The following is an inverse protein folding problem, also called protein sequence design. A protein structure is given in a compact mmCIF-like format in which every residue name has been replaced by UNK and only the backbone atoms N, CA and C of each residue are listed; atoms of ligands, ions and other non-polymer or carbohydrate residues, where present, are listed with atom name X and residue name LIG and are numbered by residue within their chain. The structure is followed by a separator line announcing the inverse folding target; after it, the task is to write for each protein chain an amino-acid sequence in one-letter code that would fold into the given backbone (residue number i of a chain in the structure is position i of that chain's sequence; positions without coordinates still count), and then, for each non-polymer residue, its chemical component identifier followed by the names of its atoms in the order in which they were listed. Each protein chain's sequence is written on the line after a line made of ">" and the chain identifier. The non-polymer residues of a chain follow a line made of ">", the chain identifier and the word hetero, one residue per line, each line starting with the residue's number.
data_IF_299370506838
#
_entry.id   IF_299370506838
#
_cell.length_a   1.000
_cell.length_b   1.000
_cell.length_c   1.000
_cell.angle_alpha   90.00
_cell.angle_beta   90.00
_cell.angle_gamma   90.00
#
_symmetry.space_group_name_H-M   'P 1'
#
loop_
_entity.id
_entity.type
_entity.pdbx_description
1 polymer ?
#
# COMPACT_ATOMS: atom_id res chain seq x y z
N UNK A 1 -19.41 -34.35 34.42
CA UNK A 1 -20.49 -34.52 33.34
C UNK A 1 -21.16 -32.70 33.52
N UNK A 2 -20.78 -32.11 34.47
CA UNK A 2 -21.06 -30.73 34.62
C UNK A 2 -20.52 -29.41 33.58
N UNK A 3 -19.50 -29.53 33.68
CA UNK A 3 -18.19 -28.76 33.27
C UNK A 3 -17.94 -28.70 31.20
N UNK A 4 -18.68 -29.65 31.30
CA UNK A 4 -18.72 -29.58 29.49
C UNK A 4 -20.06 -28.85 29.44
N UNK A 5 -21.38 -28.82 29.79
CA UNK A 5 -22.35 -27.83 29.69
C UNK A 5 -21.83 -26.13 29.35
N UNK A 6 -21.24 -26.05 30.40
CA UNK A 6 -20.85 -24.40 30.95
C UNK A 6 -20.58 -24.09 29.63
N UNK A 7 -18.97 -24.96 29.10
CA UNK A 7 -18.59 -24.09 28.24
C UNK A 7 -19.22 -23.77 26.87
N UNK A 8 -20.34 -25.04 26.85
CA UNK A 8 -20.75 -24.75 25.49
C UNK A 8 -21.69 -23.60 24.91
N UNK A 9 -22.22 -23.44 26.22
CA UNK A 9 -23.44 -22.14 26.44
C UNK A 9 -22.45 -20.84 25.98
N UNK A 10 -21.38 -20.67 27.16
CA UNK A 10 -20.69 -19.66 26.74
C UNK A 10 -20.29 -19.48 24.94
N UNK A 11 -19.96 -20.13 24.03
CA UNK A 11 -19.41 -20.02 22.47
C UNK A 11 -20.46 -19.54 21.98
N UNK A 12 -21.99 -19.99 22.24
CA UNK A 12 -22.87 -19.49 21.84
C UNK A 12 -23.49 -18.24 21.72
N UNK A 13 -23.25 -17.81 23.20
CA UNK A 13 -23.67 -16.27 23.18
C UNK A 13 -22.59 -15.60 22.82
N UNK A 14 -21.25 -15.92 22.80
CA UNK A 14 -20.16 -15.41 22.06
C UNK A 14 -19.97 -15.09 20.41
N UNK A 15 -20.89 -16.28 20.16
CA UNK A 15 -21.41 -16.24 18.89
C UNK A 15 -22.57 -15.27 18.54
N UNK A 16 -23.62 -15.23 19.21
CA UNK A 16 -24.46 -14.15 18.66
C UNK A 16 -24.12 -13.24 19.20
N UNK A 17 -23.31 -12.95 20.30
CA UNK A 17 -23.53 -11.31 20.61
C UNK A 17 -22.05 -10.99 19.29
N UNK A 18 -21.02 -11.77 18.66
CA UNK A 18 -20.21 -11.12 17.35
C UNK A 18 -21.03 -11.16 16.46
N UNK A 19 -22.12 -11.97 15.80
CA UNK A 19 -23.09 -11.33 14.61
C UNK A 19 -23.88 -10.49 15.14
N UNK A 20 -24.32 -9.47 16.19
CA UNK A 20 -25.00 -8.49 16.82
C UNK A 20 -23.66 -7.65 16.34
N UNK A 21 -23.27 -7.94 16.65
CA UNK A 21 -21.67 -6.50 17.07
C UNK A 21 -21.60 -6.14 15.40
N UNK A 22 -21.15 -7.30 14.01
CA UNK A 22 -21.26 -7.19 12.94
C UNK A 22 -22.59 -6.87 12.31
N UNK A 23 -23.69 -6.98 12.41
CA UNK A 23 -24.98 -6.87 12.48
C UNK A 23 -24.65 -5.27 12.20
N UNK A 24 -24.74 -4.26 13.45
CA UNK A 24 -24.41 -2.80 14.06
C UNK A 24 -23.14 -2.64 13.33
N UNK A 25 -22.15 -2.97 13.26
CA UNK A 25 -20.96 -2.69 12.30
C UNK A 25 -21.79 -1.88 10.67
N UNK A 26 -22.34 -2.92 10.01
CA UNK A 26 -22.92 -3.15 8.65
C UNK A 26 -24.03 -1.91 8.65
N UNK A 27 -24.72 -1.50 9.58
CA UNK A 27 -25.44 -0.32 9.79
C UNK A 27 -25.06 1.46 10.04
N UNK A 28 -23.77 1.11 9.74
CA UNK A 28 -22.91 2.43 10.29
C UNK A 28 -22.32 3.18 8.87
N UNK A 29 -22.15 4.20 8.80
CA UNK A 29 -21.22 4.83 7.95
C UNK A 29 -19.74 3.73 7.25
N UNK A 30 -19.66 4.22 6.46
CA UNK A 30 -18.61 2.91 6.00
C UNK A 30 -17.17 2.89 6.77
N UNK A 31 -16.80 4.14 6.39
CA UNK A 31 -15.63 4.43 7.47
C UNK A 31 -15.38 4.30 8.42
N UNK A 32 -16.64 4.29 8.90
CA UNK A 32 -16.66 4.58 10.67
C UNK A 32 -16.44 2.77 10.90
N UNK A 33 -16.98 1.94 9.98
CA UNK A 33 -17.39 0.40 9.94
C UNK A 33 -15.74 -0.32 9.72
N UNK A 34 -14.66 0.96 8.59
CA UNK A 34 -13.86 0.42 8.46
C UNK A 34 -12.74 0.63 9.75
N UNK A 35 -13.31 2.07 10.17
CA UNK A 35 -11.91 2.08 11.58
C UNK A 35 -12.61 1.46 12.38
N UNK A 36 -14.19 0.91 13.02
CA UNK A 36 -13.79 0.10 13.97
C UNK A 36 -13.46 -1.64 14.30
N UNK A 37 -13.53 -1.51 13.05
CA UNK A 37 -12.82 -3.17 12.75
C UNK A 37 -11.40 -3.19 12.47
N UNK A 38 -11.22 -2.64 12.20
CA UNK A 38 -9.41 -2.59 11.95
C UNK A 38 -8.48 -1.95 13.27
N UNK A 39 -9.40 -1.05 14.65
CA UNK A 39 -9.48 -1.23 16.00
C UNK A 39 -9.51 -2.15 16.48
N UNK A 40 -10.47 -3.51 16.69
CA UNK A 40 -10.87 -4.53 16.84
C UNK A 40 -10.07 -5.64 16.55
N UNK A 41 -9.43 -5.59 15.21
CA UNK A 41 -8.39 -6.71 14.29
C UNK A 41 -7.15 -6.04 15.48
N UNK A 42 -6.76 -4.93 15.90
CA UNK A 42 -5.65 -4.61 16.08
C UNK A 42 -5.28 -5.39 17.76
N UNK A 43 -6.36 -5.07 18.81
CA UNK A 43 -6.51 -5.30 20.01
C UNK A 43 -6.88 -6.61 20.18
N UNK A 44 -7.62 -7.16 19.30
CA UNK A 44 -8.36 -8.73 19.82
C UNK A 44 -7.59 -9.57 20.02
N UNK A 45 -7.61 -11.06 19.94
CA UNK A 45 -6.89 -12.01 20.43
C UNK A 45 -7.03 -12.86 18.95
N UNK A 46 -5.81 -13.72 19.11
CA UNK A 46 -6.11 -14.49 17.64
C UNK A 46 -7.05 -15.61 17.31
N UNK A 47 -7.88 -16.18 17.58
CA UNK A 47 -9.00 -17.10 16.73
C UNK A 47 -10.16 -15.93 15.69
N UNK A 48 -10.64 -14.59 16.72
CA UNK A 48 -11.41 -13.45 16.21
C UNK A 48 -10.86 -13.23 15.44
N UNK A 49 -9.60 -12.55 15.33
CA UNK A 49 -8.46 -12.29 14.57
C UNK A 49 -8.83 -11.99 12.88
N UNK A 50 -8.57 -13.61 12.83
CA UNK A 50 -8.51 -14.21 11.25
C UNK A 50 -10.03 -13.75 10.78
N UNK A 51 -11.49 -13.53 11.56
CA UNK A 51 -12.70 -13.28 10.77
C UNK A 51 -12.90 -12.33 11.03
N UNK A 52 -12.23 -11.10 11.44
CA UNK A 52 -12.35 -9.67 11.34
C UNK A 52 -11.54 -9.15 10.12
N UNK A 53 -10.40 -9.66 9.90
CA UNK A 53 -9.34 -9.53 8.94
C UNK A 53 -10.11 -9.81 7.47
N UNK A 54 -11.01 -10.85 7.58
CA UNK A 54 -11.14 -10.84 6.35
C UNK A 54 -12.82 -10.11 6.38
N UNK A 55 -13.37 -9.42 6.96
CA UNK A 55 -14.54 -8.87 7.34
C UNK A 55 -13.58 -7.58 6.88
N UNK A 56 -12.80 -6.94 7.60
CA UNK A 56 -12.03 -5.44 7.26
C UNK A 56 -11.36 -5.46 5.29
N UNK A 57 -11.25 -6.60 4.70
CA UNK A 57 -10.92 -7.17 3.77
C UNK A 57 -12.16 -6.51 2.78
N UNK A 58 -13.48 -7.46 3.08
CA UNK A 58 -14.64 -7.00 2.38
C UNK A 58 -15.21 -5.43 2.66
N UNK A 59 -14.78 -5.17 3.56
CA UNK A 59 -15.57 -3.31 4.02
C UNK A 59 -14.50 -2.93 2.89
N UNK A 60 -13.41 -2.84 2.81
CA UNK A 60 -12.77 -2.25 1.88
C UNK A 60 -12.53 -2.21 0.53
N UNK A 61 -13.72 -2.90 0.25
CA UNK A 61 -13.87 -3.59 -1.14
C UNK A 61 -15.08 -3.00 -1.29
N UNK A 62 -16.05 -2.89 -0.93
CA UNK A 62 -17.23 -1.85 -0.69
C UNK A 62 -16.99 -0.39 -0.96
N UNK A 63 -15.87 -0.35 0.13
CA UNK A 63 -15.53 1.22 0.08
C UNK A 63 -15.09 1.59 -1.63
N UNK A 64 -13.79 0.73 -1.88
CA UNK A 64 -13.64 1.44 -3.35
C UNK A 64 -14.30 1.64 -4.29
N UNK A 65 -15.74 0.60 -4.08
CA UNK A 65 -16.82 -0.23 -5.08
C UNK A 65 -17.71 1.33 -5.02
N UNK A 66 -17.94 1.48 -3.89
CA UNK A 66 -18.40 3.56 -3.50
C UNK A 66 -18.17 4.18 -4.01
N UNK A 67 -17.34 4.39 -4.49
CA UNK A 67 -16.36 5.60 -4.41
C UNK A 67 -17.28 6.13 -6.11
N UNK A 68 -17.06 7.48 -6.01
CA UNK A 68 -17.34 8.21 -7.21
C UNK A 68 -16.55 8.24 -8.12
N UNK A 69 -17.08 8.07 -9.57
CA UNK A 69 -16.15 7.60 -11.11
C UNK A 69 -15.60 9.38 -10.83
N UNK A 70 -14.69 9.51 -10.83
CA UNK A 70 -13.74 10.66 -11.02
C UNK A 70 -12.47 10.49 -11.73
N UNK A 71 -11.62 11.56 -11.57
CA UNK A 71 -10.46 11.53 -11.82
C UNK A 71 -10.17 10.21 -12.98
N UNK A 72 -8.70 9.88 -12.54
CA UNK A 72 -8.47 8.70 -13.03
C UNK A 72 -9.45 6.71 -13.19
N UNK A 73 -10.19 7.45 -12.02
CA UNK A 73 -11.31 6.41 -12.59
C UNK A 73 -12.53 6.43 -13.74
N UNK A 74 -12.51 7.60 -14.20
CA UNK A 74 -13.13 7.61 -15.65
C UNK A 74 -11.96 7.51 -16.90
N UNK A 75 -10.98 7.47 -16.54
CA UNK A 75 -9.85 6.75 -17.56
C UNK A 75 -10.29 5.12 -17.67
N UNK A 76 -10.18 4.58 -16.52
CA UNK A 76 -10.30 2.95 -15.82
C UNK A 76 -11.72 2.48 -16.86
N UNK A 77 -12.61 3.65 -16.15
CA UNK A 77 -14.10 3.43 -16.81
C UNK A 77 -14.22 2.99 -18.30
N UNK A 78 -13.90 4.37 -19.05
CA UNK A 78 -13.23 4.64 -20.44
C UNK A 78 -13.16 3.05 -20.64
N UNK A 79 -11.70 2.27 -20.38
CA UNK A 79 -11.20 1.75 -20.77
C UNK A 79 -11.86 0.24 -20.57
N UNK A 80 -12.83 0.18 -19.65
CA UNK A 80 -13.53 -1.15 -19.26
C UNK A 80 -14.57 -1.30 -20.16
N UNK A 81 -15.43 0.11 -20.84
CA UNK A 81 -16.59 -0.25 -21.81
C UNK A 81 -15.96 -0.60 -23.34
N UNK A 82 -14.99 0.00 -23.09
CA UNK A 82 -14.13 0.07 -25.06
C UNK A 82 -13.01 -0.94 -25.00
N UNK A 83 -13.24 -2.18 -24.36
CA UNK A 83 -11.80 -3.12 -24.21
C UNK A 83 -11.90 -3.56 -25.84
N UNK A 84 -12.93 -3.89 -26.37
CA UNK A 84 -13.25 -4.42 -27.88
C UNK A 84 -11.81 -3.16 -28.58
N UNK A 85 -12.43 -2.02 -28.35
CA UNK A 85 -11.86 -0.91 -29.55
C UNK A 85 -10.23 -0.60 -29.18
N UNK A 86 -9.81 -1.25 -30.51
CA UNK A 86 -8.26 -1.12 -30.88
C UNK A 86 -8.23 -0.30 -30.76
N UNK A 87 -8.41 1.27 -30.71
CA UNK A 87 -7.41 2.36 -30.18
C UNK A 87 -7.26 2.99 -28.75
N UNK A 88 -8.24 2.57 -28.21
CA UNK A 88 -7.85 2.67 -26.78
C UNK A 88 -6.60 1.44 -26.29
N UNK A 89 -6.22 0.48 -26.73
CA UNK A 89 -5.53 -0.67 -26.08
C UNK A 89 -4.08 0.02 -26.60
N UNK A 90 -3.81 0.74 -27.18
CA UNK A 90 -2.51 1.09 -27.54
C UNK A 90 -1.70 1.82 -26.06
N UNK A 91 -2.10 2.37 -25.79
CA UNK A 91 -1.76 3.11 -24.28
C UNK A 91 -1.26 2.28 -23.33
N UNK A 92 -2.03 1.18 -22.99
CA UNK A 92 -2.31 0.30 -22.18
C UNK A 92 -2.06 -1.44 -22.56
N UNK A 93 -1.11 -1.44 -23.86
CA UNK A 93 -0.58 -3.06 -24.37
C UNK A 93 0.73 -3.12 -23.69
N UNK A 94 1.60 -1.73 -22.72
CA UNK A 94 2.92 -2.63 -22.27
C UNK A 94 1.54 -2.75 -20.98
N UNK A 95 0.50 -3.02 -20.19
CA UNK A 95 0.29 -3.10 -19.23
C UNK A 95 -0.95 -4.07 -19.10
N UNK A 96 -0.80 -5.63 -19.71
CA UNK A 96 -1.68 -6.36 -20.25
C UNK A 96 -2.92 -6.67 -19.02
N UNK A 97 -2.02 -6.83 -17.90
CA UNK A 97 -2.75 -7.82 -16.49
C UNK A 97 -4.18 -7.20 -16.55
N UNK A 98 -4.10 -5.83 -16.46
CA UNK A 98 -5.29 -4.83 -16.06
C UNK A 98 -6.13 -5.41 -17.38
N UNK A 99 -5.99 -5.02 -18.32
CA UNK A 99 -6.86 -5.07 -19.72
C UNK A 99 -7.55 -6.85 -19.44
N UNK A 100 -6.57 -8.17 -19.43
CA UNK A 100 -7.21 -9.04 -18.97
C UNK A 100 -8.36 -8.91 -18.16
N UNK A 101 -7.94 -8.62 -17.05
CA UNK A 101 -8.70 -8.79 -15.83
C UNK A 101 -10.43 -8.02 -15.92
N UNK A 102 -10.02 -6.71 -16.81
CA UNK A 102 -11.69 -6.14 -17.29
C UNK A 102 -12.13 -7.22 -18.24
N UNK A 103 -11.42 -7.55 -19.36
CA UNK A 103 -12.09 -7.99 -20.27
C UNK A 103 -12.85 -9.62 -19.52
N UNK A 104 -12.16 -10.46 -18.65
CA UNK A 104 -12.33 -11.40 -17.54
C UNK A 104 -13.95 -10.96 -17.01
N UNK A 105 -14.05 -9.45 -16.63
CA UNK A 105 -15.08 -9.13 -15.93
C UNK A 105 -16.40 -8.79 -16.95
N UNK A 106 -16.17 -8.20 -17.85
CA UNK A 106 -16.79 -8.36 -18.96
C UNK A 106 -17.95 -9.61 -19.32
N UNK A 107 -16.72 -10.14 -19.67
CA UNK A 107 -17.56 -11.63 -19.89
C UNK A 107 -17.67 -12.48 -19.39
N UNK A 108 -18.13 -12.05 -17.89
CA UNK A 108 -18.54 -12.38 -16.81
C UNK A 108 -20.05 -11.55 -16.45
N UNK A 109 -20.20 -10.75 -17.39
CA UNK A 109 -21.11 -10.17 -16.92
C UNK A 109 -21.65 -9.05 -15.86
N UNK A 110 -20.35 -8.47 -15.50
CA UNK A 110 -20.05 -7.53 -14.43
C UNK A 110 -20.07 -6.32 -14.93
N UNK A 111 -20.34 -5.13 -13.92
CA UNK A 111 -20.65 -3.87 -14.40
C UNK A 111 -19.27 -3.00 -13.71
N UNK A 112 -18.60 -2.53 -13.85
CA UNK A 112 -17.22 -1.11 -13.67
C UNK A 112 -16.96 -1.20 -11.97
N UNK A 113 -18.17 -0.80 -11.04
CA UNK A 113 -18.26 -1.20 -9.43
C UNK A 113 -17.93 -2.52 -9.20
N UNK A 114 -18.27 -3.26 -9.88
CA UNK A 114 -18.39 -4.78 -9.67
C UNK A 114 -16.75 -5.60 -10.01
N UNK A 115 -16.31 -4.68 -11.07
CA UNK A 115 -14.69 -5.24 -11.17
C UNK A 115 -13.94 -4.32 -10.12
N UNK A 116 -14.38 -3.20 -9.90
CA UNK A 116 -13.80 -2.22 -8.53
C UNK A 116 -13.52 -2.62 -7.18
N UNK A 117 -14.95 -3.83 -7.33
CA UNK A 117 -14.97 -4.76 -5.43
C UNK A 117 -14.14 -5.53 -6.07
N UNK A 118 -14.32 -6.29 -7.11
CA UNK A 118 -12.96 -7.50 -7.03
C UNK A 118 -11.60 -6.94 -7.30
N UNK A 119 -11.37 -6.58 -7.62
CA UNK A 119 -9.88 -6.07 -8.15
C UNK A 119 -9.39 -5.58 -6.55
N UNK A 120 -10.17 -4.90 -5.42
CA UNK A 120 -9.89 -4.45 -4.27
C UNK A 120 -10.00 -5.11 -3.26
N UNK A 121 -10.58 -6.98 -3.83
CA UNK A 121 -10.62 -7.91 -2.81
C UNK A 121 -9.41 -8.61 -3.11
N UNK A 122 -9.04 -8.42 -4.58
CA UNK A 122 -7.67 -9.73 -4.63
C UNK A 122 -6.44 -8.40 -4.47
N UNK A 123 -6.45 -7.63 -4.63
CA UNK A 123 -5.26 -6.64 -4.34
C UNK A 123 -4.89 -6.74 -2.73
N UNK A 124 -5.95 -6.55 -1.84
CA UNK A 124 -6.14 -6.62 -0.57
C UNK A 124 -5.82 -8.43 0.07
N UNK A 125 -6.42 -9.44 -0.52
CA UNK A 125 -5.47 -10.96 -0.44
C UNK A 125 -4.22 -11.17 -1.18
N UNK A 126 -3.78 -10.50 -2.01
CA UNK A 126 -2.45 -10.87 -2.05
C UNK A 126 -1.32 -9.81 -1.04
N UNK A 127 -1.89 -8.80 -0.40
CA UNK A 127 -1.34 -8.15 0.53
C UNK A 127 -1.18 -8.77 1.96
N UNK A 128 -2.59 -9.30 2.40
CA UNK A 128 -2.73 -10.56 3.26
C UNK A 128 -1.65 -11.72 3.70
N UNK A 129 -1.85 -12.26 2.09
CA UNK A 129 -1.16 -12.88 1.57
C UNK A 129 1.06 -12.87 1.59
N UNK A 130 1.06 -11.78 1.25
CA UNK A 130 2.37 -11.36 1.44
C UNK A 130 3.02 -11.06 3.05
N UNK A 131 1.86 -10.40 3.77
CA UNK A 131 2.11 -10.36 5.19
C UNK A 131 2.40 -11.86 5.99
N UNK A 132 1.39 -12.56 5.94
CA UNK A 132 1.02 -13.67 6.93
C UNK A 132 2.18 -14.21 6.41
N UNK A 133 2.95 -14.83 4.73
CA UNK A 133 4.12 -15.10 4.19
C UNK A 133 5.07 -14.93 5.62
N UNK A 134 5.58 -13.66 5.57
CA UNK A 134 6.45 -13.22 6.00
C UNK A 134 6.53 -12.87 7.64
N UNK A 135 5.20 -12.21 8.29
CA UNK A 135 5.14 -12.18 9.78
C UNK A 135 4.21 -13.27 10.33
N UNK A 136 3.68 -14.48 9.82
CA UNK A 136 2.79 -15.28 10.35
C UNK A 136 1.37 -14.67 10.77
N UNK A 137 1.16 -15.30 11.86
CA UNK A 137 0.04 -14.37 12.98
C UNK A 137 0.31 -12.91 12.85
N UNK A 138 1.29 -12.47 13.27
CA UNK A 138 1.40 -11.01 13.38
C UNK A 138 0.81 -10.29 12.32
N UNK A 139 0.94 -11.11 10.71
CA UNK A 139 0.68 -10.21 10.15
C UNK A 139 -0.79 -9.73 9.74
N UNK A 140 -2.08 -10.12 10.63
CA UNK A 140 -3.33 -9.78 10.81
C UNK A 140 -3.31 -8.17 11.84
N UNK A 141 -2.09 -8.12 12.48
CA UNK A 141 -2.21 -7.05 13.57
C UNK A 141 -1.44 -5.97 12.93
N UNK A 142 -0.84 -6.29 11.56
CA UNK A 142 0.35 -4.86 11.00
C UNK A 142 -0.90 -4.56 9.42
N UNK A 143 -1.89 -5.57 9.30
CA UNK A 143 -2.97 -5.22 8.17
C UNK A 143 -3.80 -4.06 8.19
N UNK A 144 -4.63 -4.09 9.36
CA UNK A 144 -5.37 -2.81 9.28
C UNK A 144 -4.94 -1.42 9.92
N UNK A 145 -3.02 -1.48 10.27
CA UNK A 145 -2.36 -0.08 9.73
C UNK A 145 -2.32 0.22 8.77
N UNK A 146 -1.81 -0.74 7.50
CA UNK A 146 -1.77 -0.66 6.32
C UNK A 146 -3.29 -0.43 5.53
N UNK A 147 -4.00 -0.44 5.58
CA UNK A 147 -5.30 -0.55 5.10
C UNK A 147 -6.27 0.53 5.36
N UNK A 148 -5.22 1.28 7.03
CA UNK A 148 -6.07 2.73 7.36
C UNK A 148 -4.93 3.77 6.93
N UNK A 149 -4.10 3.38 5.96
CA UNK A 149 -3.34 4.52 5.63
C UNK A 149 -3.93 5.11 4.57
N UNK A 150 -4.08 6.29 4.43
CA UNK A 150 -4.12 7.33 3.06
C UNK A 150 -4.23 7.21 1.78
N UNK A 151 -2.69 6.61 1.84
CA UNK A 151 -1.89 7.21 0.64
C UNK A 151 -2.34 5.18 0.15
N UNK A 152 -2.13 4.17 1.29
CA UNK A 152 -2.58 3.15 0.68
C UNK A 152 -3.96 3.09 -0.36
N UNK A 153 -4.82 4.08 0.47
CA UNK A 153 -6.21 4.06 -0.03
C UNK A 153 -6.45 4.37 -1.29
N UNK A 154 -5.92 5.49 -1.39
CA UNK A 154 -5.68 6.72 -2.80
C UNK A 154 -5.12 6.14 -3.42
N UNK A 155 -3.79 5.65 -3.90
CA UNK A 155 -3.39 5.14 -4.70
C UNK A 155 -4.24 3.64 -5.12
N UNK A 156 -4.65 2.92 -3.83
CA UNK A 156 -5.95 2.17 -4.80
C UNK A 156 -6.25 2.49 -5.47
N UNK A 157 -7.32 3.43 -5.30
CA UNK A 157 -8.51 3.83 -6.23
C UNK A 157 -8.03 4.56 -7.54
N UNK A 158 -6.78 5.37 -7.46
CA UNK A 158 -6.11 6.31 -9.17
C UNK A 158 -5.29 5.60 -9.79
N UNK A 159 -4.55 4.81 -8.76
CA UNK A 159 -3.19 4.26 -9.61
C UNK A 159 -3.20 3.04 -9.32
N UNK A 160 -4.69 2.47 -9.45
CA UNK A 160 -5.02 0.41 -9.69
C UNK A 160 -4.02 -0.16 -9.96
N UNK A 161 -3.49 0.30 -11.43
CA UNK A 161 -2.36 -0.74 -12.45
C UNK A 161 -0.84 -0.54 -11.20
N UNK A 162 -0.69 0.54 -10.81
CA UNK A 162 0.69 0.77 -10.26
C UNK A 162 0.49 0.27 -8.83
N UNK A 163 -0.38 0.73 -8.04
CA UNK A 163 -1.39 -0.19 -7.00
C UNK A 163 -0.82 -1.68 -6.81
N UNK A 164 -1.33 -2.00 -7.49
CA UNK A 164 -1.53 -3.80 -7.81
C UNK A 164 -0.11 -4.18 -8.51
N UNK A 165 0.64 -3.75 -9.30
CA UNK A 165 2.00 -3.72 -9.32
C UNK A 165 3.13 -3.47 -7.96
N UNK A 166 2.91 -2.74 -7.81
CA UNK A 166 3.42 -2.74 -6.30
C UNK A 166 3.32 -3.55 -5.11
N UNK A 167 1.90 -4.08 -5.13
CA UNK A 167 1.75 -5.28 -3.88
C UNK A 167 2.16 -6.30 -4.57
N UNK A 168 2.33 -6.95 -5.84
CA UNK A 168 3.00 -8.07 -6.41
C UNK A 168 4.57 -7.69 -6.13
N UNK A 169 5.29 -6.71 -6.20
CA UNK A 169 6.15 -5.99 -5.73
C UNK A 169 6.73 -6.47 -4.57
N UNK A 170 6.38 -6.51 -3.65
CA UNK A 170 5.85 -6.74 -2.34
C UNK A 170 6.14 -7.98 -1.85
N UNK A 171 5.41 -8.44 -2.56
CA UNK A 171 4.88 -10.55 -2.69
C UNK A 171 6.24 -10.84 -3.07
N UNK A 172 6.79 -10.41 -4.08
CA UNK A 172 8.46 -10.84 -4.67
C UNK A 172 9.45 -10.54 -3.52
N UNK A 173 9.70 -9.04 -2.94
CA UNK A 173 10.29 -9.25 -1.45
C UNK A 173 10.26 -9.93 -0.54
N UNK A 174 8.88 -10.43 0.04
CA UNK A 174 9.01 -11.65 0.81
C UNK A 174 8.97 -12.33 0.60
N UNK A 175 8.79 -13.24 -1.05
CA UNK A 175 9.15 -14.63 -1.24
C UNK A 175 10.25 -14.18 -1.25
N UNK A 176 11.68 -13.49 -1.54
CA UNK A 176 13.11 -13.56 -1.43
C UNK A 176 13.80 -13.49 -0.19
N UNK A 177 13.03 -12.98 0.36
CA UNK A 177 13.57 -12.32 1.87
C UNK A 177 13.17 -14.42 3.14
N UNK A 178 12.31 -14.90 2.50
CA UNK A 178 12.28 -16.02 3.28
C UNK A 178 13.54 -17.16 3.48
N UNK A 179 14.21 -18.60 4.42
CA UNK A 179 15.36 -18.66 4.42
C UNK A 179 15.13 -20.26 3.47
N UNK A 180 13.79 -20.30 3.15
CA UNK A 180 13.68 -21.31 2.12
C UNK A 180 12.73 -20.47 0.83
N UNK A 181 13.65 -19.79 -0.11
CA UNK A 181 12.83 -19.54 -1.44
C UNK A 181 12.40 -20.05 -2.10
N UNK A 182 10.81 -19.80 -2.91
CA UNK A 182 10.45 -20.17 -3.97
C UNK A 182 10.61 -19.36 -5.44
N UNK A 183 11.57 -19.99 -6.10
CA UNK A 183 12.17 -18.98 -6.92
C UNK A 183 11.15 -18.89 -7.65
N UNK A 184 10.41 -19.97 -8.61
CA UNK A 184 9.02 -20.36 -9.24
C UNK A 184 7.95 -18.84 -8.62
N UNK A 185 7.70 -19.13 -7.97
CA UNK A 185 6.85 -18.16 -7.07
C UNK A 185 7.24 -16.69 -7.18
N UNK A 186 8.66 -16.40 -6.93
CA UNK A 186 8.84 -15.47 -6.76
C UNK A 186 9.36 -14.58 -8.14
N UNK A 187 9.37 -15.53 -9.33
CA UNK A 187 9.66 -15.09 -10.47
C UNK A 187 8.03 -15.10 -11.13
N UNK A 188 7.13 -15.43 -10.79
CA UNK A 188 5.79 -15.18 -11.04
C UNK A 188 5.35 -14.03 -10.53
N UNK A 189 5.76 -13.39 -9.29
CA UNK A 189 5.28 -12.15 -8.69
C UNK A 189 5.90 -10.82 -9.68
N UNK A 190 7.69 -11.18 -9.69
CA UNK A 190 7.84 -10.27 -10.58
C UNK A 190 7.56 -10.03 -12.06
N UNK A 191 6.97 -10.91 -12.54
CA UNK A 191 6.44 -10.92 -13.99
C UNK A 191 5.34 -10.17 -14.13
N UNK A 192 3.82 -10.59 -13.11
CA UNK A 192 3.03 -10.18 -12.80
C UNK A 192 2.95 -8.82 -12.16
N UNK A 193 3.41 -8.08 -11.76
CA UNK A 193 4.21 -7.15 -11.25
C UNK A 193 4.15 -6.25 -12.67
N UNK A 194 5.09 -6.83 -13.57
CA UNK A 194 5.95 -6.19 -14.49
C UNK A 194 4.94 -5.95 -15.70
N UNK A 195 3.87 -7.02 -15.69
CA UNK A 195 2.78 -6.92 -16.77
C UNK A 195 1.51 -6.00 -16.09
N UNK A 196 1.52 -5.78 -15.00
CA UNK A 196 0.89 -4.78 -14.65
C UNK A 196 1.24 -3.53 -14.33
N UNK A 197 2.42 -3.54 -14.40
CA UNK A 197 3.00 -1.45 -14.32
C UNK A 197 4.57 -1.29 -15.01
N UNK A 198 4.67 -0.79 -15.39
CA UNK A 198 6.08 -0.51 -16.43
C UNK A 198 7.46 -0.36 -15.04
N UNK A 199 6.82 1.02 -14.58
CA UNK A 199 7.25 1.21 -13.50
C UNK A 199 7.70 0.38 -12.26
N UNK A 200 7.22 -1.29 -12.04
CA UNK A 200 8.14 -2.48 -11.94
C UNK A 200 9.38 -2.55 -12.43
N UNK A 201 9.81 -2.30 -13.08
CA UNK A 201 11.09 -2.65 -13.80
C UNK A 201 12.09 -1.95 -12.57
N UNK A 202 11.64 -0.82 -12.49
CA UNK A 202 12.80 -0.05 -11.43
C UNK A 202 12.59 -0.66 -10.09
N UNK A 203 11.68 -0.65 -9.77
CA UNK A 203 11.60 -1.36 -8.29
C UNK A 203 12.47 -2.97 -8.15
N UNK A 204 12.26 -3.40 -9.48
CA UNK A 204 12.67 -4.78 -9.27
C UNK A 204 14.32 -4.53 -9.35
N UNK A 205 14.94 -3.84 -10.17
CA UNK A 205 16.00 -3.21 -9.79
C UNK A 205 16.84 -2.77 -8.90
N UNK A 206 16.36 -2.14 -8.27
CA UNK A 206 16.53 -1.57 -6.92
C UNK A 206 16.33 -2.82 -6.36
N UNK A 207 15.96 -3.60 -5.90
CA UNK A 207 15.80 -4.83 -5.65
C UNK A 207 16.56 -6.06 -5.91
N UNK A 208 17.26 -6.03 -6.80
CA UNK A 208 18.22 -6.64 -7.26
C UNK A 208 19.69 -6.15 -7.27
N UNK A 209 19.78 -4.67 -6.93
CA UNK A 209 21.08 -4.43 -6.32
C UNK A 209 20.80 -4.24 -4.65
N UNK A 210 19.75 -4.20 -3.92
CA UNK A 210 19.93 -4.42 -2.19
C UNK A 210 20.01 -5.81 -2.14
N UNK A 211 20.19 -6.91 -3.15
CA UNK A 211 20.47 -8.13 -2.62
C UNK A 211 21.85 -7.99 -3.16
N UNK A 212 22.71 -7.55 -4.05
CA UNK A 212 23.92 -7.16 -4.30
C UNK A 212 24.85 -6.93 -2.95
N UNK A 213 23.92 -5.43 -2.45
CA UNK A 213 24.83 -4.67 -1.78
C UNK A 213 24.45 -5.06 -0.23
N UNK A 214 23.71 -6.22 0.10
CA UNK A 214 23.27 -6.65 1.56
C UNK A 214 24.67 -6.75 2.16
N UNK A 215 25.44 -7.67 1.69
CA UNK A 215 26.95 -7.92 2.16
C UNK A 215 27.67 -6.81 2.86
N UNK A 216 27.48 -5.59 1.61
CA UNK A 216 28.24 -4.19 1.85
C UNK A 216 27.85 -3.19 2.76
N UNK A 217 26.69 -3.45 2.44
CA UNK A 217 25.89 -2.07 3.28
C UNK A 217 25.68 -2.44 5.06
N UNK A 218 26.32 -1.29 5.91
CA UNK A 218 26.52 -1.66 7.04
C UNK A 218 25.62 -0.27 7.41
N UNK A 219 25.51 -0.96 8.35
CA UNK A 219 24.22 0.66 9.37
C UNK A 219 24.61 2.47 9.46
N UNK A 220 26.00 2.04 9.31
CA UNK A 220 26.99 3.73 9.52
C UNK A 220 26.77 4.00 8.40
N UNK A 221 26.83 3.52 7.07
CA UNK A 221 26.47 4.24 5.84
C UNK A 221 24.69 4.98 5.96
N UNK A 222 24.24 4.67 6.55
CA UNK A 222 22.94 4.59 6.03
C UNK A 222 22.58 6.21 6.31
N UNK A 223 22.82 6.83 7.47
CA UNK A 223 22.71 8.13 8.02
C UNK A 223 23.50 8.89 7.36
N UNK A 224 24.62 9.14 6.94
CA UNK A 224 25.40 9.81 5.84
C UNK A 224 24.72 9.63 4.12
N UNK A 225 24.15 8.60 3.82
CA UNK A 225 23.63 8.46 2.62
C UNK A 225 22.08 9.25 2.62
N UNK A 226 21.49 9.17 3.69
CA UNK A 226 20.40 9.74 3.56
C UNK A 226 20.52 11.44 4.27
N UNK A 227 21.48 11.62 4.70
CA UNK A 227 21.80 13.45 4.98
C UNK A 227 22.24 13.96 3.37
N UNK A 228 23.43 13.03 2.75
CA UNK A 228 23.56 13.27 1.50
C UNK A 228 22.09 13.61 0.61
N UNK A 229 21.06 12.58 0.41
CA UNK A 229 20.18 12.89 -0.43
C UNK A 229 19.13 13.95 0.32
N UNK A 230 19.21 14.23 1.03
CA UNK A 230 18.39 15.65 1.62
C UNK A 230 19.25 16.97 1.60
N UNK A 231 20.63 16.58 1.27
CA UNK A 231 21.41 18.01 1.06
C UNK A 231 21.53 18.38 -0.15
N UNK A 232 21.41 17.42 -0.98
CA UNK A 232 22.06 17.27 -2.63
C UNK A 232 20.64 16.51 -3.28
N UNK A 233 19.71 17.44 -3.56
CA UNK A 233 18.51 17.27 -4.45
C UNK A 233 19.52 16.91 -5.50
N UNK A 234 18.91 16.00 -6.66
CA UNK A 234 19.02 15.71 -8.28
C UNK A 234 18.40 16.97 -8.73
N UNK A 235 19.08 18.14 -9.60
CA UNK A 235 18.88 19.34 -10.12
C UNK A 235 17.72 18.69 -11.67
N UNK A 236 17.08 19.17 -11.77
CA UNK A 236 15.79 19.32 -13.35
C UNK A 236 16.98 18.67 -14.58
N UNK A 237 17.88 19.70 -14.77
CA UNK A 237 19.04 20.08 -15.55
C UNK A 237 20.01 18.45 -15.85
N UNK A 238 19.81 17.70 -14.66
CA UNK A 238 20.67 16.94 -14.40
C UNK A 238 20.06 15.65 -15.21
N UNK A 239 18.61 15.45 -14.70
CA UNK A 239 18.13 14.35 -15.42
C UNK A 239 17.62 14.81 -16.45
N UNK A 240 17.11 15.50 -16.94
CA UNK A 240 16.63 15.96 -18.20
C UNK A 240 17.77 15.80 -19.54
N UNK A 241 19.46 15.86 -18.58
CA UNK A 241 20.36 15.73 -19.97
C UNK A 241 20.21 14.22 -20.01
N UNK A 242 20.15 13.32 -19.12
CA UNK A 242 20.58 12.24 -18.85
C UNK A 242 19.25 11.02 -19.20
N UNK A 243 18.21 11.58 -19.15
CA UNK A 243 17.11 10.96 -19.83
C UNK A 243 16.63 11.35 -21.33
N UNK A 244 16.90 12.54 -21.57
CA UNK A 244 16.99 12.43 -23.18
C UNK A 244 17.84 11.62 -23.71
N UNK A 245 18.70 11.53 -23.32
CA UNK A 245 19.80 10.37 -24.38
C UNK A 245 18.84 9.08 -24.15
N UNK A 246 17.68 8.52 -23.51
CA UNK A 246 17.04 7.41 -23.14
C UNK A 246 15.49 7.89 -24.07
N UNK A 247 15.32 9.32 -24.23
CA UNK A 247 13.96 9.75 -25.01
C UNK A 247 14.17 9.37 -26.49
N UNK A 248 15.44 9.70 -27.33
CA UNK A 248 15.38 9.13 -28.69
C UNK A 248 15.11 7.24 -28.43
N UNK A 249 14.85 7.04 -27.92
CA UNK A 249 14.36 5.75 -27.82
C UNK A 249 13.10 5.31 -28.16
N UNK A 250 12.45 5.98 -27.72
CA UNK A 250 10.63 5.83 -27.86
C UNK A 250 9.74 7.32 -27.06
N UNK A 251 9.15 7.24 -28.76
CA UNK A 251 8.63 9.03 -28.27
C UNK A 251 7.19 9.02 -27.23
N UNK A 252 6.63 7.48 -27.03
CA UNK A 252 5.85 7.35 -25.67
C UNK A 252 6.41 8.02 -24.20
N UNK A 253 7.34 7.58 -24.22
CA UNK A 253 8.76 7.64 -23.37
C UNK A 253 9.12 9.17 -22.47
N UNK A 254 9.27 9.87 -24.16
CA UNK A 254 9.57 11.56 -24.17
C UNK A 254 8.71 12.04 -23.62
N UNK A 255 7.22 11.87 -24.12
CA UNK A 255 5.77 12.00 -23.53
C UNK A 255 5.62 12.31 -21.87
N UNK A 256 5.86 10.84 -21.22
CA UNK A 256 5.65 10.44 -20.22
C UNK A 256 6.27 11.30 -19.48
N UNK A 257 8.36 11.43 -19.50
CA UNK A 257 8.73 12.24 -19.16
C UNK A 257 8.79 13.55 -19.03
N UNK A 258 8.33 14.01 -20.12
CA UNK A 258 7.68 15.60 -20.11
C UNK A 258 6.50 15.92 -19.22
N UNK A 259 5.64 14.72 -19.30
CA UNK A 259 4.70 15.34 -18.37
C UNK A 259 5.37 14.71 -16.56
N UNK A 260 6.44 14.07 -16.34
CA UNK A 260 6.88 13.99 -15.25
C UNK A 260 7.12 15.24 -14.64
N UNK A 261 7.92 15.77 -15.58
CA UNK A 261 9.12 16.83 -15.04
C UNK A 261 8.28 18.33 -15.57
N UNK A 262 7.38 18.86 -16.22
CA UNK A 262 7.24 19.56 -16.55
C UNK A 262 5.32 20.13 -16.46
N UNK A 263 5.00 19.27 -16.04
CA UNK A 263 3.39 18.94 -15.51
C UNK A 263 3.44 19.08 -14.59
N UNK A 264 4.32 19.65 -13.28
CA UNK A 264 3.97 20.02 -12.03
C UNK A 264 3.11 20.87 -11.95
N UNK A 265 1.39 21.18 -12.26
CA UNK A 265 0.24 21.73 -11.96
C UNK A 265 1.25 21.57 -10.29
N UNK A 266 0.41 23.11 -9.48
CA UNK A 266 0.44 23.20 -8.42
C UNK A 266 -0.61 22.01 -7.48
N UNK A 267 -1.63 21.57 -7.89
CA UNK A 267 -1.86 21.08 -7.58
C UNK A 267 -2.16 19.57 -6.58
N UNK A 268 -0.71 18.36 -7.16
CA UNK A 268 -1.02 17.45 -6.20
C UNK A 268 0.20 17.10 -5.82
N UNK A 269 1.18 18.02 -5.25
CA UNK A 269 2.25 17.78 -4.77
C UNK A 269 2.20 17.17 -3.32
N UNK A 270 2.22 16.29 -2.83
CA UNK A 270 2.21 15.44 -1.66
C UNK A 270 4.08 15.84 -1.27
N UNK A 271 4.15 17.22 -0.69
CA UNK A 271 5.56 17.82 -0.15
C UNK A 271 5.72 16.36 0.50
N UNK A 272 6.59 16.23 0.29
CA UNK A 272 7.92 15.22 0.92
C UNK A 272 7.94 15.29 2.70
N UNK A 273 7.52 16.12 2.97
CA UNK A 273 6.88 16.62 4.11
C UNK A 273 5.88 17.00 4.73
N UNK A 274 4.68 16.57 3.70
CA UNK A 274 3.68 16.50 4.03
C UNK A 274 3.28 15.90 5.73
N UNK A 275 2.33 15.83 6.38
CA UNK A 275 1.68 15.27 7.72
C UNK A 275 1.68 13.72 7.17
N UNK A 276 1.07 13.74 6.06
CA UNK A 276 0.87 12.43 5.29
C UNK A 276 1.74 11.39 5.16
N UNK A 277 3.54 12.54 5.05
CA UNK A 277 4.75 11.25 5.46
C UNK A 277 5.06 10.82 6.70
N UNK A 278 4.18 11.80 7.97
CA UNK A 278 5.07 11.23 8.69
C UNK A 278 5.01 9.93 9.19
N UNK A 279 4.16 8.82 9.07
CA UNK A 279 4.28 7.40 9.26
C UNK A 279 5.53 6.94 8.97
N UNK A 280 6.20 7.67 7.30
CA UNK A 280 7.39 7.20 6.79
C UNK A 280 8.41 7.66 7.16
N UNK A 281 8.68 8.83 8.01
CA UNK A 281 9.49 9.41 8.80
C UNK A 281 9.57 9.15 10.27
N UNK A 282 8.18 9.09 10.78
CA UNK A 282 8.26 7.89 12.08
C UNK A 282 9.15 6.59 11.98
N UNK A 283 8.90 5.88 11.15
CA UNK A 283 9.79 4.89 10.55
C UNK A 283 11.17 4.84 10.43
N UNK A 284 11.60 5.69 9.79
CA UNK A 284 13.01 6.18 9.08
C UNK A 284 12.98 6.49 10.67
N UNK A 285 13.01 7.84 11.49
CA UNK A 285 13.66 7.48 12.77
C UNK A 285 13.61 6.60 13.73
N UNK A 286 12.52 5.65 13.67
CA UNK A 286 12.81 4.66 14.46
C UNK A 286 14.07 3.60 14.01
N UNK A 287 14.24 3.75 13.06
CA UNK A 287 15.17 2.55 12.35
C UNK A 287 16.57 3.05 12.40
N UNK A 288 17.01 4.60 12.32
CA UNK A 288 17.99 5.27 12.52
C UNK A 288 18.30 5.10 14.22
N UNK A 289 17.24 4.99 15.69
CA UNK A 289 17.63 5.25 16.81
C UNK A 289 17.72 3.78 17.07
N UNK A 290 17.31 2.69 16.44
CA UNK A 290 17.40 1.79 16.53
C UNK A 290 19.36 1.03 16.52
N UNK A 291 19.28 1.50 15.65
CA UNK A 291 20.46 0.99 14.65
C UNK A 291 22.08 2.14 15.50
N UNK A 292 21.70 3.24 15.82
CA UNK A 292 22.69 4.03 16.55
C UNK A 292 22.58 3.08 17.66
N UNK A 293 21.73 2.14 18.28
CA UNK A 293 21.76 1.68 19.92
C UNK A 293 22.43 0.52 19.82
N UNK A 294 22.14 -0.69 18.50
CA UNK A 294 22.72 -1.88 18.03
C UNK A 294 24.07 -1.46 17.74
N UNK A 295 25.02 -0.71 18.29
CA UNK A 295 26.67 -0.85 18.19
C UNK A 295 27.59 -2.14 18.56
N UNK A 296 26.83 -3.42 18.95
CA UNK A 296 26.82 -4.97 19.33
C UNK A 296 26.73 -6.21 18.43
N UNK A 297 26.31 -5.50 17.86
CA UNK A 297 25.62 -6.87 17.26
C UNK A 297 25.90 -6.45 15.71
N UNK A 298 26.52 -8.04 14.70
CA UNK A 298 26.85 -8.14 13.45
C UNK A 298 26.13 -7.35 12.22
N UNK A 299 26.51 -5.94 12.28
CA UNK A 299 25.82 -4.73 11.99
C UNK A 299 25.03 -4.70 10.38
N UNK A 300 24.63 -6.11 10.44
CA UNK A 300 24.12 -6.62 8.79
C UNK A 300 22.57 -6.25 8.86
N UNK A 301 22.43 -5.02 7.83
CA UNK A 301 20.88 -4.87 7.75
C UNK A 301 20.29 -6.08 7.42
N UNK A 302 18.85 -6.32 7.03
CA UNK A 302 17.90 -7.01 6.77
C UNK A 302 17.62 -6.72 5.69
N UNK A 303 17.01 -7.60 4.30
CA UNK A 303 16.79 -7.03 3.20
C UNK A 303 15.20 -6.66 2.92
N UNK A 304 14.87 -6.43 3.78
CA UNK A 304 13.63 -5.47 3.77
C UNK A 304 13.82 -3.78 4.41
N UNK A 305 14.48 -4.00 5.58
CA UNK A 305 15.49 -2.31 5.56
C UNK A 305 16.33 -1.93 4.82
N UNK A 306 17.18 -2.63 3.95
CA UNK A 306 17.68 -2.32 2.90
C UNK A 306 17.14 -1.57 1.79
N UNK A 307 15.52 -2.57 1.15
CA UNK A 307 15.46 -1.93 0.22
C UNK A 307 14.10 -0.53 0.44
N UNK A 308 13.90 -0.83 1.88
CA UNK A 308 13.44 0.53 2.52
C UNK A 308 13.77 1.89 2.43
N UNK A 309 15.72 1.68 2.93
CA UNK A 309 16.47 2.68 2.77
C UNK A 309 16.81 3.39 1.59
N UNK A 310 16.96 2.73 0.78
CA UNK A 310 17.14 2.81 -1.06
C UNK A 310 15.97 3.46 -1.30
N UNK A 311 14.96 3.28 -1.42
CA UNK A 311 13.62 3.26 -1.87
C UNK A 311 13.67 4.74 -1.00
N UNK A 312 13.22 4.83 0.17
CA UNK A 312 13.48 6.41 0.84
C UNK A 312 14.15 7.14 0.25
N UNK A 313 15.89 7.22 0.21
CA UNK A 313 16.80 7.62 -0.55
C UNK A 313 16.81 8.21 -1.84
N UNK A 314 15.91 6.97 -2.72
CA UNK A 314 15.62 8.25 -4.02
C UNK A 314 14.95 8.88 -4.53
N UNK A 315 13.49 8.65 -2.95
CA UNK A 315 12.35 9.72 -3.08
C UNK A 315 13.10 10.82 -2.44
N UNK A 316 14.34 10.89 -1.19
CA UNK A 316 14.56 12.43 -1.00
C UNK A 316 15.28 12.79 -1.76
N UNK A 317 16.00 12.29 -2.72
CA UNK A 317 17.36 12.45 -4.52
C UNK A 317 15.99 13.06 -5.17
N UNK A 318 15.05 12.99 -5.50
CA UNK A 318 13.78 12.84 -6.56
C UNK A 318 13.02 14.10 -5.73
N UNK A 319 13.06 14.35 -4.99
CA UNK A 319 11.75 15.58 -3.61
C UNK A 319 11.76 16.94 -4.77
N UNK A 320 12.48 17.29 -5.55
CA UNK A 320 12.33 18.47 -6.54
C UNK A 320 11.58 18.52 -7.25
N UNK A 321 11.30 16.73 -8.05
CA UNK A 321 10.26 17.00 -8.78
C UNK A 321 8.97 16.28 -8.22
N UNK A 322 7.55 16.97 -8.97
CA UNK A 322 6.65 16.76 -8.32
C UNK A 322 5.57 15.66 -7.91
N UNK A 323 5.45 14.60 -9.24
CA UNK A 323 5.46 13.41 -9.54
C UNK A 323 6.31 12.40 -9.01
N UNK A 324 7.21 12.44 -9.43
CA UNK A 324 8.18 11.47 -9.72
C UNK A 324 8.63 10.82 -8.47
N UNK A 325 8.44 11.64 -7.39
CA UNK A 325 9.22 11.10 -5.77
C UNK A 325 7.63 10.14 -5.25
N UNK A 326 6.80 10.94 -5.24
CA UNK A 326 5.51 9.85 -5.42
C UNK A 326 5.44 8.69 -6.06
N UNK A 327 5.53 8.97 -7.39
CA UNK A 327 5.17 7.43 -8.07
C UNK A 327 6.56 6.88 -7.62
N UNK A 328 7.43 6.53 -7.83
CA UNK A 328 8.93 5.94 -7.71
C UNK A 328 8.93 5.42 -5.89
N UNK A 329 8.40 6.93 -4.90
CA UNK A 329 8.45 5.92 -3.93
C UNK A 329 6.98 5.39 -2.84
N UNK A 330 5.91 4.67 -4.21
CA UNK A 330 4.85 4.34 -3.67
C UNK A 330 5.14 3.33 -3.17
N UNK A 331 5.94 2.35 -3.55
CA UNK A 331 6.18 1.16 -2.38
C UNK A 331 6.75 1.09 -1.40
N UNK A 332 7.10 2.37 -0.68
CA UNK A 332 7.73 2.88 0.51
C UNK A 332 6.87 3.83 1.11
N UNK A 333 5.77 4.29 0.64
CA UNK A 333 4.56 5.31 1.35
C UNK A 333 3.67 4.56 1.55
N UNK A 334 3.11 3.19 0.61
CA UNK A 334 2.23 2.53 0.87
C UNK A 334 2.59 1.65 2.29
N UNK A 335 3.92 1.17 2.13
CA UNK A 335 4.24 -0.16 3.01
C UNK A 335 5.18 0.69 3.99
N UNK A 336 5.06 1.86 4.28
CA UNK A 336 6.09 2.63 5.70
C UNK A 336 5.36 1.83 6.95
N UNK A 337 3.89 1.45 7.40
CA UNK A 337 3.57 0.47 8.54
C UNK A 337 3.94 -1.04 8.47
N UNK A 338 4.55 -1.30 7.07
CA UNK A 338 5.07 -2.63 6.90
C UNK A 338 6.49 -2.77 7.86
N UNK A 339 7.11 -1.65 7.39
CA UNK A 339 8.89 -1.34 7.76
C UNK A 339 8.66 -1.05 9.07
N UNK A 340 7.68 0.03 9.67
CA UNK A 340 7.41 -0.01 10.98
C UNK A 340 7.65 -1.43 11.60
N UNK A 341 6.32 -2.32 11.49
CA UNK A 341 6.38 -3.29 12.44
C UNK A 341 7.91 -4.53 11.85
N UNK A 342 8.17 -4.34 10.83
CA UNK A 342 9.75 -4.92 10.83
C UNK A 342 10.36 -4.92 12.03
N UNK A 343 10.88 -3.58 11.86
CA UNK A 343 12.20 -3.13 12.61
C UNK A 343 10.95 -3.38 14.24
N UNK A 344 10.51 -3.19 14.64
CA UNK A 344 9.94 -3.46 15.98
C UNK A 344 9.29 -4.74 15.93
N UNK A 345 9.47 -6.11 15.28
CA UNK A 345 9.66 -7.07 15.19
C UNK A 345 11.12 -8.05 15.55
N UNK A 346 12.16 -7.31 14.82
CA UNK A 346 13.56 -7.64 14.42
C UNK A 346 14.36 -7.49 15.60
N UNK A 347 14.16 -6.12 16.19
CA UNK A 347 14.66 -4.90 16.88
C UNK A 347 13.76 -5.46 18.49
N UNK A 348 13.25 -6.18 18.68
CA UNK A 348 12.04 -6.59 20.12
C UNK A 348 13.27 -6.46 21.07
N UNK A 349 14.27 -6.78 21.31
CA UNK A 349 14.89 -6.98 22.74
C UNK A 349 15.80 -5.40 22.87
N UNK A 350 16.09 -4.85 21.89
CA UNK A 350 16.99 -3.49 21.84
C UNK A 350 15.79 -2.16 22.36
N UNK A 351 14.62 -2.42 21.69
CA UNK A 351 13.38 -1.11 21.90
C UNK A 351 12.51 -1.70 22.88
N UNK A 352 12.73 -0.95 24.21
CA UNK A 352 12.00 -1.01 24.89
C UNK A 352 10.46 -0.49 24.97
N UNK A 353 9.70 -1.41 25.46
CA UNK A 353 8.07 -1.31 25.38
C UNK A 353 7.56 -1.38 23.72
N UNK A 354 8.52 -2.08 22.93
CA UNK A 354 7.77 -2.22 21.68
C UNK A 354 6.25 -2.49 21.29
N UNK A 355 5.14 -2.50 22.35
CA UNK A 355 4.08 -2.86 22.12
C UNK A 355 3.49 -0.88 22.01
N UNK A 356 3.71 -0.82 23.13
CA UNK A 356 3.40 0.79 23.44
C UNK A 356 4.00 1.55 21.94
N UNK A 357 5.24 1.44 21.06
CA UNK A 357 5.16 2.37 20.35
C UNK A 357 4.30 1.66 19.31
N UNK A 358 4.21 0.63 18.94
CA UNK A 358 3.19 -0.30 17.82
C UNK A 358 1.91 0.46 18.15
N UNK A 359 1.27 0.57 19.31
CA UNK A 359 -0.01 1.49 19.53
C UNK A 359 -0.21 2.43 19.56
N UNK A 360 1.12 3.03 19.93
CA UNK A 360 1.22 4.58 19.41
C UNK A 360 1.08 4.93 17.79
N UNK A 361 1.91 3.82 17.24
CA UNK A 361 1.64 4.34 15.58
C UNK A 361 0.38 4.20 15.08
N UNK A 362 -0.41 2.92 15.56
CA UNK A 362 -1.51 2.50 15.20
C UNK A 362 -2.48 3.82 15.17
N UNK A 363 -2.39 4.18 16.14
CA UNK A 363 -3.24 5.58 16.87
C UNK A 363 -3.41 6.59 15.80
N UNK A 364 -2.07 7.22 15.70
CA UNK A 364 -1.46 7.65 14.73
C UNK A 364 -2.23 7.68 13.60
N UNK A 365 -1.79 6.41 12.99
CA UNK A 365 -2.65 5.96 11.34
C UNK A 365 -3.89 6.38 11.59
N UNK A 366 -4.96 5.70 12.78
CA UNK A 366 -5.89 6.11 12.72
C UNK A 366 -6.46 7.43 12.95
N UNK A 367 -5.91 8.35 13.49
CA UNK A 367 -6.39 10.05 13.44
C UNK A 367 -5.24 10.61 12.22
N UNK A 368 -4.90 9.54 11.24
CA UNK A 368 -4.52 10.42 9.96
C UNK A 368 -5.50 9.82 9.12
N UNK A 369 -6.25 8.89 9.10
CA UNK A 369 -7.06 7.82 8.28
C UNK A 369 -8.30 8.79 8.47
N UNK A 370 -8.54 9.79 9.84
CA UNK A 370 -9.91 10.25 10.27
C UNK A 370 -9.92 11.42 9.77
N UNK A 371 -8.51 12.27 9.95
CA UNK A 371 -8.34 13.64 9.11
C UNK A 371 -8.28 13.38 7.49
N UNK A 372 -7.93 12.74 7.00
CA UNK A 372 -7.35 11.94 5.24
C UNK A 372 -9.26 12.48 4.58
N UNK A 373 -10.18 12.04 5.70
CA UNK A 373 -11.75 12.03 5.59
C UNK A 373 -12.09 13.63 5.58
N UNK A 374 -11.39 14.35 6.12
CA UNK A 374 -12.30 15.75 6.56
C UNK A 374 -11.42 16.57 6.45
N UNK A 375 -10.78 16.41 5.59
CA UNK A 375 -9.47 17.54 5.50
C UNK A 375 -9.16 17.34 3.81
N UNK A 376 -9.10 18.64 3.24
CA UNK A 376 -9.05 19.16 1.86
C UNK A 376 -7.48 19.36 1.50
N UNK A 377 -6.56 18.95 2.60
CA UNK A 377 -4.71 18.66 2.39
C UNK A 377 -4.47 18.15 1.21
N UNK A 378 -5.59 17.35 0.20
CA UNK A 378 -5.06 16.83 -0.84
C UNK A 378 -5.63 17.81 -2.16
N UNK A 379 -6.11 18.77 -2.15
CA UNK A 379 -6.84 19.56 -3.03
C UNK A 379 -8.29 19.11 -2.80
N UNK A 380 -9.40 19.54 -3.53
CA UNK A 380 -10.79 19.23 -3.50
C UNK A 380 -10.71 17.89 -3.86
N UNK A 381 -10.10 16.35 -4.01
CA UNK A 381 -9.92 15.39 -4.34
C UNK A 381 -10.87 14.32 -3.48
N UNK A 382 -10.14 14.37 -1.93
CA UNK A 382 -10.24 13.67 -0.93
C UNK A 382 -12.04 13.43 -0.51
N UNK A 383 -12.47 14.54 -0.36
CA UNK A 383 -14.06 14.65 -0.13
C UNK A 383 -14.57 14.50 -2.07
N UNK A 384 -14.56 15.23 -3.02
CA UNK A 384 -14.97 15.37 -4.15
C UNK A 384 -14.98 13.72 -4.81
N UNK A 385 -14.04 13.00 -4.42
CA UNK A 385 -13.87 11.66 -4.86
C UNK A 385 -14.45 10.87 -4.13
N UNK A 386 -14.07 10.71 -2.75
CA UNK A 386 -14.96 10.07 -2.18
C UNK A 386 -16.79 9.73 -2.01
N UNK A 387 -17.06 10.84 -2.87
CA UNK A 387 -18.98 11.67 -2.77
C UNK A 387 -18.89 11.54 -1.28
N UNK A 388 -19.82 12.59 -0.97
CA UNK A 388 -20.17 13.02 0.66
C UNK A 388 -21.41 11.89 0.99
N UNK A 389 -22.20 11.29 0.15
CA UNK A 389 -23.16 10.34 -0.34
C UNK A 389 -22.26 9.07 0.21
N UNK A 390 -21.63 8.46 -0.23
CA UNK A 390 -20.68 7.21 -0.60
C UNK A 390 -19.60 7.11 0.74
N UNK A 391 -19.52 8.22 1.61
CA UNK A 391 -19.04 8.50 3.07
C UNK A 391 -19.96 8.24 4.06
N UNK A 392 -21.15 8.66 3.80
CA UNK A 392 -22.18 8.06 4.72
C UNK A 392 -23.16 6.92 3.87
N UNK A 393 -23.00 6.21 3.51
CA UNK A 393 -23.88 4.96 2.80
C UNK A 393 -22.97 3.90 3.99
N UNK A 394 -24.16 3.03 4.76
CA UNK A 394 -23.43 1.83 5.10
C UNK A 394 -23.32 0.67 4.25
N UNK A 395 -22.56 -0.33 4.69
CA UNK A 395 -22.57 -1.69 3.59
C UNK A 395 -23.39 -2.14 3.39
N UNK A 396 -24.89 -2.26 4.39
CA UNK A 396 -26.08 -2.84 3.84
C UNK A 396 -26.89 -1.81 2.35
N UNK A 397 -26.09 -0.60 2.72
CA UNK A 397 -27.34 0.48 1.46
C UNK A 397 -26.22 0.48 0.00
N UNK A 398 -25.03 0.02 0.46
CA UNK A 398 -24.19 0.13 -0.87
C UNK A 398 -24.64 -1.30 -1.36
N UNK A 399 -25.00 -2.10 -0.76
CA UNK A 399 -25.85 -4.01 -1.76
C UNK A 399 -27.01 -3.19 -1.90
N UNK A 400 -28.06 -2.58 -1.44
CA UNK A 400 -29.31 -2.39 -2.16
C UNK A 400 -29.69 -1.92 -2.74
N UNK A 401 -29.03 -0.19 -3.22
CA UNK A 401 -28.91 0.76 -3.78
C UNK A 401 -27.84 0.24 -5.40
N UNK A 402 -28.71 -0.48 -5.80
CA UNK A 402 -28.92 -0.40 -7.36
C UNK A 402 -29.05 1.06 -8.20
#
# INVERSE_FOLDING_TARGET
>A
MEITKITHNNDKWLFFSFISIVLVICLLPLWVSILLVAVAVFFVTAPHRIFLSAFLILLSAFFNAGVDITGDLVTYLSVFENIDKSTFTQEFTAEPLLLFFYDLCQQLGLDFKSALFIQSLLMNSVLMYALCVYFGTKALKIFPAIILYPQFIQQGLFLSRQSLSTLLFIALVVQGARHKTNHFKSLSFGILALLSHAAAILNIGLYLVSRKIKGLMRWYWVLPIVLAALVLPLNESFITQHLAALTNISGSLDRKIGFYMNDGSEEATLGVFSLLMLPLHATFLLISAVLIKSKNTNNKIDSFSIIFIILYTVMLFLRNYSLLPTRLGMPIIIFSSLFFFNVTTLYATLIKRVKLYETAFFIFICITFVRFLYTNDYGDYAITILGKESLLMSPINILFNK
#
